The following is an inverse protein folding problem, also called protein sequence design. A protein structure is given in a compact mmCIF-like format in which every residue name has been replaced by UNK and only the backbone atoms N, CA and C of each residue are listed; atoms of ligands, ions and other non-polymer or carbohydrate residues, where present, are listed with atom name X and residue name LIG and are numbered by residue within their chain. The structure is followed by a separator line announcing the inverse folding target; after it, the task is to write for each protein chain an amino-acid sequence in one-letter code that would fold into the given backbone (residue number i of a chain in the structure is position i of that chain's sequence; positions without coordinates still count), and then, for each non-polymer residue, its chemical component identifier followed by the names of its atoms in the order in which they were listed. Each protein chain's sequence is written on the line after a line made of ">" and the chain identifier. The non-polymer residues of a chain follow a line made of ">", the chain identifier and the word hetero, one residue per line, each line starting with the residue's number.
data_IF_009334052193
#
_entry.id   IF_009334052193
#
_cell.length_a   1.000
_cell.length_b   1.000
_cell.length_c   1.000
_cell.angle_alpha   90.00
_cell.angle_beta   90.00
_cell.angle_gamma   90.00
#
_symmetry.space_group_name_H-M   'P 1'
#
loop_
_entity.id
_entity.type
_entity.pdbx_description
1 polymer ?
#
# COMPACT_ATOMS: atom_id res chain seq x y z
N UNK A 1 -3.35 -5.29 -28.15
CA UNK A 1 -2.97 -4.17 -26.53
C UNK A 1 -1.43 -4.01 -26.58
N UNK A 2 -1.05 -2.58 -26.76
CA UNK A 2 0.03 -2.29 -26.07
C UNK A 2 0.42 -2.55 -24.55
N UNK A 3 1.24 -3.75 -24.53
CA UNK A 3 1.72 -3.64 -23.42
C UNK A 3 2.65 -2.49 -22.77
N UNK A 4 2.19 -1.48 -22.01
CA UNK A 4 2.95 -0.11 -21.87
C UNK A 4 3.61 -0.66 -20.18
N UNK A 5 4.92 -0.51 -20.29
CA UNK A 5 5.60 -0.87 -19.04
C UNK A 5 5.05 0.34 -18.01
N UNK A 6 5.01 0.66 -16.69
CA UNK A 6 4.75 1.85 -15.94
C UNK A 6 5.92 1.67 -15.04
N UNK A 7 6.21 2.86 -15.02
CA UNK A 7 7.37 3.49 -14.00
C UNK A 7 6.91 3.82 -13.05
N UNK A 8 6.69 3.87 -11.54
CA UNK A 8 6.28 4.51 -10.36
C UNK A 8 6.69 5.79 -9.96
N UNK A 9 6.11 6.81 -9.28
CA UNK A 9 6.59 7.69 -9.02
C UNK A 9 8.15 7.83 -8.31
N UNK A 10 9.24 8.55 -8.72
CA UNK A 10 10.25 8.48 -8.51
C UNK A 10 11.45 9.34 -8.72
N UNK A 11 11.99 10.37 -7.62
CA UNK A 11 12.34 12.00 -7.81
C UNK A 11 13.31 12.06 -8.64
N UNK A 12 14.10 10.87 -8.72
CA UNK A 12 15.08 10.60 -10.27
C UNK A 12 14.93 10.00 -11.30
N UNK A 13 13.92 10.09 -11.63
CA UNK A 13 12.83 9.73 -13.42
C UNK A 13 11.88 10.27 -13.48
N UNK A 14 10.84 10.67 -12.53
CA UNK A 14 9.77 11.09 -12.70
C UNK A 14 10.21 12.93 -12.83
N UNK A 15 9.26 13.28 -13.99
CA UNK A 15 8.79 14.56 -13.89
C UNK A 15 7.99 14.95 -13.36
N UNK A 16 7.62 16.46 -13.52
CA UNK A 16 6.50 16.93 -12.79
C UNK A 16 5.02 16.51 -13.67
N UNK A 17 4.90 16.09 -14.51
CA UNK A 17 4.12 15.76 -15.26
C UNK A 17 4.24 14.33 -15.93
N UNK A 18 3.47 13.36 -16.39
CA UNK A 18 3.71 11.99 -17.11
C UNK A 18 4.56 12.29 -18.26
N UNK A 19 5.22 11.57 -18.06
CA UNK A 19 5.94 11.19 -19.59
C UNK A 19 6.50 10.09 -20.19
N UNK A 20 7.04 10.03 -21.35
CA UNK A 20 6.72 8.27 -22.13
C UNK A 20 8.35 8.39 -22.04
N UNK A 21 9.30 7.52 -21.51
CA UNK A 21 10.66 7.23 -21.96
C UNK A 21 10.61 5.95 -22.26
N UNK A 22 11.49 6.11 -23.44
CA UNK A 22 11.86 4.42 -23.68
C UNK A 22 10.94 3.71 -23.61
N UNK A 23 9.53 3.99 -24.39
CA UNK A 23 8.29 3.32 -24.38
C UNK A 23 7.80 2.84 -23.00
N UNK A 24 8.30 3.46 -21.86
CA UNK A 24 7.58 3.55 -20.57
C UNK A 24 7.02 4.22 -19.78
N UNK A 25 5.43 4.18 -20.02
CA UNK A 25 4.96 5.67 -19.01
C UNK A 25 5.57 5.98 -17.71
N UNK A 26 6.07 6.64 -17.45
CA UNK A 26 6.50 7.60 -16.27
C UNK A 26 5.49 8.38 -15.41
N UNK A 27 5.20 7.79 -14.22
CA UNK A 27 4.37 8.54 -13.53
C UNK A 27 5.29 9.87 -13.09
N UNK A 28 3.97 11.47 -13.70
CA UNK A 28 4.46 12.56 -12.90
C UNK A 28 4.54 12.90 -11.47
N UNK A 29 5.18 13.34 -10.92
CA UNK A 29 5.10 13.54 -9.13
C UNK A 29 4.20 14.67 -8.91
N UNK A 30 3.22 15.98 -10.00
CA UNK A 30 2.36 16.54 -10.04
C UNK A 30 0.96 16.05 -9.87
N UNK A 31 0.93 14.32 -10.66
CA UNK A 31 -0.06 14.12 -10.52
C UNK A 31 -0.36 13.20 -9.04
N UNK A 32 0.48 13.17 -8.33
CA UNK A 32 -0.04 12.45 -6.56
C UNK A 32 -0.86 13.83 -6.08
N UNK A 33 -1.58 13.71 -5.54
CA UNK A 33 -2.88 14.10 -4.84
C UNK A 33 -2.08 15.02 -3.83
N UNK A 34 -2.61 16.36 -3.82
CA UNK A 34 -1.90 17.81 -2.64
C UNK A 34 -0.73 18.21 -3.52
N UNK A 35 -0.47 17.86 -4.35
CA UNK A 35 0.98 18.21 -5.01
C UNK A 35 0.91 19.18 -6.25
N UNK A 36 1.31 20.34 -6.02
CA UNK A 36 1.10 21.42 -7.06
C UNK A 36 2.15 20.99 -8.25
N UNK A 37 2.36 20.79 -9.32
CA UNK A 37 2.89 21.02 -10.46
C UNK A 37 4.16 21.89 -10.12
N UNK A 38 4.05 23.15 -9.92
CA UNK A 38 5.34 23.99 -9.74
C UNK A 38 6.08 23.73 -8.79
N UNK A 39 5.38 23.08 -7.73
CA UNK A 39 6.47 22.53 -6.58
C UNK A 39 7.51 21.37 -7.31
N UNK A 40 6.53 20.22 -8.08
CA UNK A 40 7.36 19.71 -8.77
C UNK A 40 8.60 19.51 -9.78
N UNK A 41 8.57 21.21 -10.29
CA UNK A 41 9.13 21.61 -11.13
C UNK A 41 10.43 21.88 -11.08
N UNK A 42 10.67 22.55 -9.48
CA UNK A 42 11.52 22.32 -8.30
C UNK A 42 12.52 21.62 -8.23
N UNK A 43 11.69 20.32 -7.91
CA UNK A 43 12.47 19.07 -8.09
C UNK A 43 13.37 18.65 -9.27
N UNK A 44 12.27 18.54 -10.55
CA UNK A 44 13.07 18.59 -11.55
C UNK A 44 14.39 19.37 -12.28
N UNK A 45 14.06 20.34 -12.15
CA UNK A 45 15.14 21.86 -12.07
C UNK A 45 16.50 21.51 -11.31
N UNK A 46 16.41 21.04 -9.82
CA UNK A 46 17.79 21.06 -8.94
C UNK A 46 18.12 20.02 -9.61
N UNK A 47 17.60 18.77 -9.87
CA UNK A 47 18.37 17.13 -10.39
C UNK A 47 18.46 17.67 -11.59
N UNK A 48 18.19 18.34 -12.33
CA UNK A 48 19.08 18.44 -13.60
C UNK A 48 18.91 17.11 -14.45
N UNK A 49 20.63 17.23 -15.17
CA UNK A 49 21.11 15.77 -15.62
C UNK A 49 21.74 14.64 -14.36
N UNK A 50 21.83 15.38 -13.18
CA UNK A 50 22.90 14.44 -12.23
C UNK A 50 21.22 13.70 -10.84
N UNK A 51 21.37 12.73 -11.10
CA UNK A 51 20.40 11.87 -9.94
C UNK A 51 21.06 12.41 -8.50
N UNK A 52 19.34 12.81 -7.62
CA UNK A 52 20.24 12.66 -6.06
C UNK A 52 21.06 11.01 -5.55
N UNK A 53 22.00 11.90 -5.11
CA UNK A 53 22.60 10.10 -4.55
C UNK A 53 21.99 9.92 -3.24
N UNK A 54 21.63 10.76 -2.31
CA UNK A 54 21.20 10.48 -0.95
C UNK A 54 19.71 11.39 -0.42
N UNK A 55 19.23 11.64 0.51
CA UNK A 55 18.29 12.04 0.78
C UNK A 55 19.07 13.58 1.30
N UNK A 56 20.09 13.12 1.98
CA UNK A 56 21.13 14.99 2.43
C UNK A 56 21.46 15.55 0.94
N UNK A 57 21.59 14.90 -0.19
CA UNK A 57 21.99 15.37 -1.10
C UNK A 57 20.81 16.21 -2.15
N UNK A 58 19.48 15.26 -1.86
CA UNK A 58 18.40 15.94 -2.60
C UNK A 58 18.38 17.07 -1.49
N UNK A 59 17.67 17.45 -0.45
CA UNK A 59 17.90 18.30 0.86
C UNK A 59 18.87 19.64 0.45
N UNK A 60 19.98 19.14 -0.09
CA UNK A 60 20.89 20.17 -0.21
C UNK A 60 20.46 21.13 -1.80
N UNK A 61 20.52 20.76 -2.43
CA UNK A 61 19.97 20.87 -3.47
C UNK A 61 18.82 21.37 -4.23
N UNK A 62 17.87 20.78 -3.29
CA UNK A 62 16.41 21.08 -3.25
C UNK A 62 15.82 22.28 -2.46
N UNK A 63 15.31 23.03 -2.60
CA UNK A 63 14.86 24.15 -1.64
C UNK A 63 13.31 23.26 -1.00
N UNK A 64 13.65 22.52 0.35
CA UNK A 64 12.35 21.91 0.96
C UNK A 64 11.39 22.60 1.80
N UNK A 65 11.84 23.96 1.87
CA UNK A 65 10.79 24.97 2.33
C UNK A 65 9.96 25.32 1.16
N UNK A 66 10.48 25.65 0.47
CA UNK A 66 9.12 26.21 -1.25
C UNK A 66 8.47 25.05 -1.42
N UNK A 67 9.01 23.78 -1.23
CA UNK A 67 8.22 22.15 -1.99
C UNK A 67 7.09 22.62 -0.88
N UNK A 68 7.21 22.49 0.59
CA UNK A 68 6.14 22.62 1.50
C UNK A 68 6.28 20.74 2.08
N UNK A 69 5.90 20.78 3.03
CA UNK A 69 6.02 19.66 4.53
C UNK A 69 5.08 18.56 3.61
N UNK A 70 3.14 19.10 3.08
CA UNK A 70 2.82 17.74 2.71
C UNK A 70 2.52 17.40 1.77
N UNK A 71 3.43 18.33 0.35
CA UNK A 71 4.00 17.45 -0.57
C UNK A 71 4.95 16.46 -0.69
N UNK A 72 5.85 16.74 0.32
CA UNK A 72 6.70 16.02 0.78
C UNK A 72 6.54 14.45 1.38
N UNK A 73 5.56 14.78 2.53
CA UNK A 73 4.79 14.17 3.15
C UNK A 73 4.06 13.06 1.59
N UNK A 74 3.40 13.50 0.65
CA UNK A 74 2.53 12.57 -0.48
C UNK A 74 3.87 12.22 -1.91
N UNK A 75 4.89 12.63 -1.68
CA UNK A 75 6.43 12.13 -2.20
C UNK A 75 6.83 10.63 -1.59
N UNK A 76 6.90 11.01 0.02
CA UNK A 76 7.20 9.86 0.50
C UNK A 76 6.29 8.72 0.50
N UNK A 77 5.05 8.43 0.80
CA UNK A 77 3.87 7.79 0.86
C UNK A 77 3.90 7.26 -0.74
N UNK A 78 3.91 7.81 -1.61
CA UNK A 78 3.98 7.55 -2.89
C UNK A 78 5.52 6.55 -3.51
N UNK A 79 6.19 6.26 -2.94
CA UNK A 79 7.48 5.98 -2.51
C UNK A 79 8.49 6.28 -3.45
N UNK A 80 8.56 7.99 -3.86
CA UNK A 80 8.91 8.35 -4.57
C UNK A 80 10.54 8.36 -4.35
N UNK A 81 11.27 8.36 -2.74
CA UNK A 81 12.50 8.32 -2.11
C UNK A 81 12.60 7.04 -2.22
N UNK A 82 12.36 5.84 -2.96
CA UNK A 82 13.19 4.14 -2.39
C UNK A 82 14.10 4.21 -3.06
N UNK A 83 14.39 4.75 -4.26
CA UNK A 83 15.75 4.61 -4.86
C UNK A 83 16.84 5.20 -3.71
N UNK A 84 16.90 6.25 -2.89
CA UNK A 84 17.56 6.52 -1.81
C UNK A 84 17.56 5.76 -0.72
N UNK A 85 16.16 5.30 -0.29
CA UNK A 85 16.12 4.91 1.08
C UNK A 85 14.55 3.82 1.21
N UNK A 86 14.61 2.94 0.91
CA UNK A 86 14.05 1.91 0.84
C UNK A 86 12.86 1.88 2.20
N UNK A 87 13.10 2.55 3.44
CA UNK A 87 12.45 2.41 4.24
C UNK A 87 11.73 3.69 4.53
N UNK A 88 10.49 3.50 3.60
CA UNK A 88 9.29 5.12 3.81
C UNK A 88 9.26 5.34 5.26
N UNK A 89 8.60 4.81 6.13
CA UNK A 89 8.94 5.08 7.24
C UNK A 89 9.46 5.72 7.75
N UNK A 90 10.75 5.47 8.14
CA UNK A 90 12.01 6.38 8.67
C UNK A 90 11.76 7.72 7.60
N UNK A 91 12.33 7.70 5.79
CA UNK A 91 11.93 8.78 5.39
C UNK A 91 11.30 9.72 5.94
N UNK A 92 9.63 9.34 6.17
CA UNK A 92 8.69 10.47 6.69
C UNK A 92 8.73 11.12 8.00
N UNK A 93 9.38 9.90 8.81
CA UNK A 93 10.05 10.67 9.94
C UNK A 93 10.99 11.84 10.05
N UNK A 94 12.07 11.37 9.64
CA UNK A 94 12.85 12.10 9.02
C UNK A 94 12.25 13.58 8.45
N UNK A 95 11.09 13.76 7.58
CA UNK A 95 11.02 15.05 7.11
C UNK A 95 11.00 16.27 7.87
N UNK A 96 11.19 15.86 8.45
CA UNK A 96 10.99 17.63 9.95
C UNK A 96 12.60 17.93 9.78
N UNK A 97 13.58 17.02 10.16
CA UNK A 97 14.95 17.07 9.89
C UNK A 97 15.93 17.46 8.76
N UNK A 98 15.05 16.84 7.80
CA UNK A 98 15.60 16.92 6.11
C UNK A 98 15.29 18.91 5.99
N UNK A 99 13.50 18.74 6.00
CA UNK A 99 13.62 20.61 5.73
C UNK A 99 14.10 21.39 6.25
N UNK A 100 14.32 21.57 7.99
CA UNK A 100 15.82 22.06 8.60
C UNK A 100 16.67 22.02 7.95
N UNK A 101 17.35 21.19 8.18
CA UNK A 101 18.69 20.58 7.49
C UNK A 101 18.92 21.86 5.82
N UNK A 102 17.42 22.02 4.71
CA UNK A 102 17.49 22.15 3.69
C UNK A 102 17.75 23.51 4.26
N UNK A 103 16.75 24.01 4.81
CA UNK A 103 16.63 25.67 5.23
C UNK A 103 18.25 25.85 5.70
N UNK A 104 18.68 25.50 6.56
CA UNK A 104 20.05 26.13 7.21
C UNK A 104 21.04 26.10 5.85
N UNK A 105 21.12 25.33 5.07
CA UNK A 105 22.06 25.05 3.89
C UNK A 105 21.54 26.46 2.95
N UNK A 106 20.19 26.23 2.67
CA UNK A 106 19.79 27.17 1.83
C UNK A 106 20.22 28.71 2.55
N UNK A 107 19.98 29.34 3.80
CA UNK A 107 19.92 30.67 4.03
C UNK A 107 21.56 30.75 4.30
N UNK A 108 22.61 29.78 4.28
CA UNK A 108 24.18 29.93 4.13
C UNK A 108 24.51 30.28 2.80
N UNK A 109 23.92 29.77 2.09
CA UNK A 109 24.15 29.93 0.29
C UNK A 109 24.01 31.33 -0.07
N UNK A 110 22.64 31.93 0.93
CA UNK A 110 22.02 33.25 0.61
C UNK A 110 22.70 34.32 1.18
N UNK A 111 23.19 34.25 2.51
CA UNK A 111 23.50 35.32 3.30
C UNK A 111 25.04 35.71 2.47
N UNK A 112 25.67 35.08 1.97
CA UNK A 112 27.20 35.87 0.96
C UNK A 112 27.88 36.04 2.33
N UNK A 113 27.90 35.36 3.43
CA UNK A 113 29.02 35.35 4.24
C UNK A 113 29.62 34.23 4.06
N UNK A 114 31.16 35.63 3.34
CA UNK A 114 32.38 34.67 3.40
C UNK A 114 32.62 34.33 4.69
N UNK A 115 33.00 32.98 5.20
CA UNK A 115 33.39 32.52 6.57
C UNK A 115 35.03 33.06 6.84
N UNK A 116 35.05 34.38 7.67
CA UNK A 116 35.71 34.90 8.34
C UNK A 116 37.10 33.98 8.62
N UNK A 117 36.83 32.78 8.11
CA UNK A 117 37.77 31.13 8.46
C UNK A 117 38.44 30.26 7.49
N UNK A 118 38.10 31.22 6.26
CA UNK A 118 39.13 30.44 4.82
C UNK A 118 38.76 29.31 4.16
N UNK A 119 38.65 29.55 3.23
CA UNK A 119 38.11 28.31 2.08
C UNK A 119 38.21 26.50 2.50
N UNK A 120 37.90 26.08 3.63
CA UNK A 120 37.17 24.89 3.81
C UNK A 120 35.85 24.89 3.72
N UNK A 121 35.33 24.22 2.53
CA UNK A 121 34.12 23.80 2.61
C UNK A 121 33.27 23.34 3.53
N UNK A 122 33.06 23.97 5.02
CA UNK A 122 32.03 23.58 6.04
C UNK A 122 30.46 23.35 5.47
N UNK A 123 30.68 21.93 4.70
CA UNK A 123 28.96 21.82 4.74
C UNK A 123 28.43 21.74 6.02
N UNK A 124 27.16 21.94 6.11
CA UNK A 124 26.28 21.80 7.53
C UNK A 124 26.60 20.54 7.28
N UNK A 125 26.70 19.81 9.13
CA UNK A 125 26.83 18.39 9.54
C UNK A 125 25.10 18.12 8.82
N UNK A 126 25.27 16.84 8.12
CA UNK A 126 24.31 16.13 8.50
C UNK A 126 23.76 15.47 9.69
N UNK A 127 21.95 15.59 9.68
CA UNK A 127 21.20 15.54 10.84
C UNK A 127 21.49 13.82 10.96
N UNK A 128 21.05 13.38 11.79
CA UNK A 128 21.03 11.59 12.31
C UNK A 128 19.88 11.23 12.14
N UNK A 129 19.69 10.96 11.33
CA UNK A 129 18.08 9.90 10.87
C UNK A 129 18.14 9.01 11.88
N UNK A 130 16.81 9.12 12.56
CA UNK A 130 16.35 7.99 13.72
C UNK A 130 16.19 6.37 12.98
N UNK A 131 16.67 5.28 13.49
CA UNK A 131 16.29 4.12 12.82
C UNK A 131 14.64 4.05 13.06
N UNK A 132 13.98 3.53 11.83
CA UNK A 132 12.62 2.63 12.13
C UNK A 132 12.08 1.53 11.26
N UNK A 133 11.56 0.60 12.28
CA UNK A 133 11.15 -0.36 11.03
C UNK A 133 10.14 0.03 10.53
N UNK A 134 10.27 -0.65 8.58
CA UNK A 134 9.11 0.25 7.77
C UNK A 134 7.70 -0.01 8.05
N UNK A 135 7.20 0.47 7.60
CA UNK A 135 5.49 0.07 7.34
C UNK A 135 5.49 -1.27 7.00
N UNK A 136 4.68 -1.73 7.93
CA UNK A 136 3.83 -3.39 7.10
C UNK A 136 3.56 -3.05 5.69
N UNK A 137 3.62 -4.41 4.79
CA UNK A 137 2.97 -4.15 3.67
C UNK A 137 1.51 -3.94 3.32
N UNK A 138 0.71 -3.88 3.99
CA UNK A 138 -0.76 -3.14 4.23
C UNK A 138 -0.91 -1.74 4.72
N UNK A 139 0.07 -2.09 5.48
CA UNK A 139 0.14 -0.21 5.67
C UNK A 139 1.05 0.91 4.20
N UNK A 140 2.14 0.09 3.88
CA UNK A 140 2.74 0.93 2.44
C UNK A 140 1.77 1.14 1.80
N UNK A 141 0.72 0.03 1.60
CA UNK A 141 -0.58 -0.03 0.57
C UNK A 141 -1.62 1.06 0.60
N UNK A 142 -1.91 1.25 2.39
CA UNK A 142 -2.68 2.21 2.50
C UNK A 142 -2.01 3.68 2.12
N UNK A 143 -0.86 3.71 2.59
CA UNK A 143 0.02 5.19 2.54
C UNK A 143 -0.07 5.33 0.88
N UNK A 144 0.00 4.70 -0.07
CA UNK A 144 0.43 4.71 -1.36
C UNK A 144 -1.13 5.26 -1.94
N UNK A 145 -2.24 4.43 -1.53
CA UNK A 145 -3.52 4.97 -1.58
C UNK A 145 -3.64 6.14 -0.68
N UNK A 146 -3.26 7.11 -0.15
CA UNK A 146 -3.55 8.40 0.46
C UNK A 146 -2.49 9.17 -0.71
N UNK A 147 -1.99 8.54 -0.73
CA UNK A 147 -0.98 9.72 -2.22
C UNK A 147 -1.31 9.72 -3.63
N UNK A 148 -1.79 8.46 -4.17
CA UNK A 148 -2.06 8.15 -5.62
C UNK A 148 -3.73 8.23 -5.47
N UNK A 149 -4.37 7.79 -4.99
CA UNK A 149 -5.60 7.40 -5.11
C UNK A 149 -6.32 6.19 -5.67
N UNK A 150 -5.43 4.91 -5.89
CA UNK A 150 -5.07 3.95 -6.54
C UNK A 150 -4.16 2.96 -5.94
N UNK A 151 -4.21 2.07 -5.61
CA UNK A 151 -2.64 0.83 -5.17
C UNK A 151 -2.41 0.55 -6.95
N UNK A 152 -1.13 0.99 -6.80
CA UNK A 152 -0.08 1.25 -8.04
C UNK A 152 0.58 -0.05 -7.30
N UNK A 153 1.24 -0.03 -6.58
CA UNK A 153 3.27 -1.10 -6.65
C UNK A 153 2.12 -2.52 -6.48
N UNK A 154 1.01 -2.85 -5.61
CA UNK A 154 0.24 -4.07 -5.54
C UNK A 154 -0.79 -3.86 -4.83
N UNK A 155 -2.10 -5.10 -5.27
CA UNK A 155 -3.47 -4.85 -3.85
C UNK A 155 -3.86 -5.44 -3.08
N UNK A 156 -4.48 -4.93 -2.17
CA UNK A 156 -5.01 -5.61 -0.97
C UNK A 156 -5.47 -6.99 -0.80
N UNK A 157 -5.71 -7.32 -1.89
CA UNK A 157 -6.31 -8.87 -2.21
C UNK A 157 -5.51 -9.70 -2.64
N UNK A 158 -3.99 -9.28 -2.89
CA UNK A 158 -2.82 -9.77 -3.13
C UNK A 158 -2.57 -11.04 -2.27
N UNK A 159 -2.63 -11.22 -1.48
CA UNK A 159 -2.34 -12.12 -0.28
C UNK A 159 -3.45 -12.75 -0.49
N UNK A 160 -4.64 -12.95 -0.23
CA UNK A 160 -5.93 -13.19 -0.59
C UNK A 160 -6.15 -14.07 -1.68
N UNK A 161 -5.41 -14.49 -2.68
CA UNK A 161 -5.22 -14.25 -4.43
C UNK A 161 -5.35 -15.93 -4.31
N UNK A 162 -5.09 -16.86 -3.68
CA UNK A 162 -5.22 -18.30 -3.54
C UNK A 162 -6.54 -18.73 -2.77
N UNK A 163 -7.05 -17.79 -1.79
CA UNK A 163 -8.44 -18.40 -1.29
C UNK A 163 -9.17 -17.71 -1.98
N UNK A 164 -9.11 -16.77 -2.32
CA UNK A 164 -10.32 -16.19 -3.26
C UNK A 164 -11.05 -16.94 -4.49
N UNK A 165 -9.32 -17.25 -5.25
CA UNK A 165 -9.56 -18.64 -6.19
C UNK A 165 -10.23 -19.72 -5.65
N UNK A 166 -9.82 -20.23 -5.00
CA UNK A 166 -10.68 -22.08 -4.20
C UNK A 166 -11.77 -21.93 -3.73
N UNK A 167 -12.30 -20.67 -3.39
CA UNK A 167 -13.71 -19.87 -3.13
C UNK A 167 -14.71 -19.59 -4.55
N UNK A 168 -13.94 -19.61 -5.29
CA UNK A 168 -14.65 -19.45 -6.61
C UNK A 168 -14.92 -17.80 -7.12
N UNK A 169 -14.44 -17.03 -6.21
CA UNK A 169 -14.48 -15.72 -6.22
C UNK A 169 -13.62 -15.16 -7.45
N UNK A 170 -14.16 -14.42 -8.87
CA UNK A 170 -14.09 -13.87 -10.08
C UNK A 170 -13.25 -12.50 -9.72
N UNK A 171 -12.59 -12.06 -10.46
CA UNK A 171 -11.82 -10.90 -10.67
C UNK A 171 -13.01 -9.98 -11.47
N UNK A 172 -12.74 -8.78 -11.55
CA UNK A 172 -13.67 -7.87 -12.53
C UNK A 172 -13.57 -8.39 -14.00
N UNK A 173 -12.18 -8.58 -14.63
CA UNK A 173 -11.84 -8.84 -16.38
C UNK A 173 -12.64 -10.01 -16.27
N UNK A 174 -12.94 -11.38 -14.96
CA UNK A 174 -13.44 -12.72 -15.21
C UNK A 174 -14.94 -12.22 -15.29
N UNK A 175 -15.59 -11.49 -14.53
CA UNK A 175 -16.63 -11.40 -14.56
C UNK A 175 -17.43 -10.38 -15.83
N UNK A 176 -16.72 -9.38 -16.48
CA UNK A 176 -16.52 -8.81 -17.54
C UNK A 176 -16.98 -10.08 -19.36
N UNK A 177 -16.06 -10.44 -19.04
CA UNK A 177 -15.77 -11.62 -19.88
C UNK A 177 -16.95 -12.67 -20.03
N UNK A 178 -17.41 -13.06 -18.44
CA UNK A 178 -18.24 -13.85 -18.35
C UNK A 178 -20.04 -13.49 -18.81
N UNK A 179 -20.26 -11.59 -18.49
CA UNK A 179 -20.96 -11.31 -18.84
C UNK A 179 -21.62 -10.82 -20.08
N UNK A 180 -20.58 -10.84 -21.00
CA UNK A 180 -20.83 -11.34 -22.73
C UNK A 180 -21.78 -12.11 -23.10
N UNK A 181 -21.70 -13.52 -22.24
CA UNK A 181 -22.57 -14.22 -22.33
C UNK A 181 -24.02 -14.25 -21.80
N UNK A 182 -24.42 -13.22 -21.09
CA UNK A 182 -25.56 -12.76 -20.54
C UNK A 182 -25.26 -12.36 -18.92
N UNK A 183 -26.56 -12.14 -18.42
CA UNK A 183 -26.55 -12.19 -17.15
C UNK A 183 -26.29 -13.17 -15.98
N UNK A 184 -25.20 -12.90 -14.95
CA UNK A 184 -25.10 -14.26 -13.90
C UNK A 184 -24.95 -13.72 -12.65
N UNK A 185 -24.96 -14.58 -11.96
CA UNK A 185 -24.85 -13.95 -10.70
C UNK A 185 -23.28 -14.48 -10.28
N UNK A 186 -22.26 -13.13 -9.86
CA UNK A 186 -20.88 -13.20 -9.44
C UNK A 186 -20.50 -13.46 -7.82
N UNK A 187 -19.24 -14.28 -7.80
CA UNK A 187 -18.95 -13.88 -6.28
C UNK A 187 -17.67 -13.10 -6.62
N UNK A 188 -17.40 -12.09 -6.38
CA UNK A 188 -16.79 -11.02 -6.14
C UNK A 188 -16.02 -10.72 -4.94
N UNK A 189 -14.92 -9.82 -4.94
CA UNK A 189 -14.15 -9.36 -3.56
C UNK A 189 -13.54 -8.10 -4.22
N UNK A 190 -13.41 -7.12 -3.10
CA UNK A 190 -12.76 -5.79 -3.37
C UNK A 190 -12.72 -5.06 -1.99
N UNK A 191 -11.87 -3.94 -2.83
CA UNK A 191 -11.33 -3.40 -0.98
C UNK A 191 -12.52 -1.80 -1.62
N UNK A 192 -13.33 -1.36 -0.81
CA UNK A 192 -13.95 -0.74 -0.77
C UNK A 192 -13.11 1.33 -1.10
N UNK A 193 -13.37 1.97 -2.66
CA UNK A 193 -13.12 2.82 -2.12
C UNK A 193 -13.35 4.05 -2.05
N UNK A 194 -15.38 3.94 -2.18
CA UNK A 194 -15.92 5.20 -1.75
C UNK A 194 -17.48 4.68 -1.57
N UNK A 195 -17.86 5.29 -1.08
CA UNK A 195 -19.31 5.01 -1.06
C UNK A 195 -20.24 6.78 -1.19
N UNK A 196 -21.40 6.05 -2.00
CA UNK A 196 -22.00 7.33 -2.10
C UNK A 196 -24.03 7.25 -2.43
N UNK A 197 -23.83 7.47 -0.98
CA UNK A 197 -25.65 6.95 -0.24
C UNK A 197 -26.32 8.17 -1.09
N UNK A 198 -27.53 7.93 -1.34
CA UNK A 198 -28.54 8.34 -2.28
C UNK A 198 -29.98 7.79 -1.62
N UNK A 199 -31.21 8.75 -1.97
CA UNK A 199 -32.44 8.72 -1.77
C UNK A 199 -33.31 8.46 -3.13
N UNK A 200 -33.69 7.68 -3.61
CA UNK A 200 -34.95 7.25 -4.61
C UNK A 200 -35.98 8.20 -4.26
N UNK A 201 -36.81 8.26 -5.55
CA UNK A 201 -37.82 9.40 -5.38
C UNK A 201 -38.70 8.95 -4.53
N UNK A 202 -39.34 7.66 -4.21
CA UNK A 202 -40.26 6.45 -3.40
C UNK A 202 -39.68 6.95 -1.78
N UNK A 203 -38.08 7.65 -1.35
CA UNK A 203 -37.72 7.81 -0.39
C UNK A 203 -36.91 6.72 0.50
N UNK A 204 -36.66 5.73 -0.42
CA UNK A 204 -35.70 3.95 -0.47
C UNK A 204 -34.29 4.70 -0.32
N UNK A 205 -33.36 4.72 0.52
CA UNK A 205 -31.83 4.86 0.25
C UNK A 205 -31.53 3.90 -0.18
N UNK A 206 -30.47 3.75 -0.93
CA UNK A 206 -29.60 2.81 -1.68
C UNK A 206 -28.30 3.97 -1.92
N UNK A 207 -27.17 2.85 -2.35
CA UNK A 207 -25.39 3.36 -2.12
C UNK A 207 -25.18 2.72 -3.89
N UNK A 208 -24.31 4.08 -4.17
CA UNK A 208 -23.06 3.26 -5.05
C UNK A 208 -21.76 3.09 -4.43
N UNK A 209 -21.10 1.71 -4.55
CA UNK A 209 -20.05 1.24 -3.92
C UNK A 209 -19.40 0.99 -4.51
N UNK A 210 -17.93 2.11 -4.72
CA UNK A 210 -16.86 1.87 -5.50
C UNK A 210 -15.80 0.75 -4.50
N UNK A 211 -15.38 -0.27 -6.29
CA UNK A 211 -14.73 -1.48 -5.73
C UNK A 211 -13.71 -1.24 -5.94
N UNK A 212 -12.59 -1.66 -5.54
CA UNK A 212 -11.10 -2.34 -6.67
C UNK A 212 -10.98 -3.49 -6.18
N UNK A 213 -10.46 -4.14 -7.17
CA UNK A 213 -9.60 -5.53 -7.41
C UNK A 213 -8.04 -5.48 -8.03
N UNK A 214 -7.77 -6.44 -7.97
CA UNK A 214 -6.07 -6.56 -8.79
C UNK A 214 -6.33 -5.88 -9.88
N UNK A 215 -7.45 -6.41 -10.98
CA UNK A 215 -7.42 -5.99 -12.13
C UNK A 215 -8.16 -4.89 -12.83
N UNK A 216 -9.47 -3.52 -11.54
CA UNK A 216 -9.63 -2.80 -12.08
C UNK A 216 -10.52 -2.32 -11.10
N UNK A 217 -11.10 -0.95 -11.21
CA UNK A 217 -12.24 -0.31 -10.54
C UNK A 217 -13.41 -0.47 -11.36
N UNK A 218 -14.37 -1.21 -10.27
CA UNK A 218 -15.98 -1.33 -10.40
C UNK A 218 -16.68 -0.88 -9.35
N UNK A 219 -18.30 -0.57 -9.90
CA UNK A 219 -19.23 -0.16 -8.92
C UNK A 219 -20.50 -1.26 -8.87
N UNK A 220 -20.40 -1.37 -7.59
CA UNK A 220 -22.07 -2.17 -7.11
C UNK A 220 -22.89 -1.61 -6.53
N UNK A 221 -24.42 -1.24 -7.26
CA UNK A 221 -25.58 -0.99 -6.67
C UNK A 221 -26.24 -1.74 -5.45
N UNK A 222 -26.09 -1.07 -4.32
CA UNK A 222 -26.62 -1.72 -2.63
C UNK A 222 -28.10 -0.98 -2.58
N UNK A 223 -29.26 -2.34 -3.30
CA UNK A 223 -30.76 -1.10 -2.73
C UNK A 223 -30.33 -1.15 -0.81
N UNK A 224 -31.59 -0.76 -0.63
CA UNK A 224 -32.07 -0.44 1.44
C UNK A 224 -31.63 -1.49 1.73
N UNK A 225 -32.06 -2.57 1.50
CA UNK A 225 -32.07 -3.97 2.12
C UNK A 225 -30.78 -4.59 2.53
N UNK A 226 -30.23 -4.81 1.20
CA UNK A 226 -28.46 -5.08 1.28
C UNK A 226 -27.61 -3.91 2.37
N UNK A 227 -27.91 -2.33 1.46
CA UNK A 227 -26.82 -1.72 2.72
C UNK A 227 -27.23 -1.65 4.06
N UNK A 228 -28.84 -1.72 4.36
CA UNK A 228 -28.61 -1.12 5.91
C UNK A 228 -27.71 -2.46 7.05
N UNK A 229 -27.82 -4.05 5.95
CA UNK A 229 -27.14 -4.89 6.86
C UNK A 229 -25.59 -5.23 6.64
N UNK A 230 -24.93 -4.31 5.70
CA UNK A 230 -23.50 -4.31 5.15
C UNK A 230 -23.04 -2.77 5.52
N UNK A 231 -23.73 -1.63 6.46
CA UNK A 231 -23.40 -0.51 6.46
C UNK A 231 -21.86 -0.88 7.55
N UNK A 232 -21.82 -1.42 8.57
CA UNK A 232 -20.42 -1.69 9.48
C UNK A 232 -19.41 -1.63 9.00
N UNK A 233 -19.67 -2.46 7.61
CA UNK A 233 -18.13 -2.39 7.32
C UNK A 233 -18.21 -2.60 5.69
N UNK A 234 -18.62 -1.58 5.45
CA UNK A 234 -18.36 -0.86 3.94
C UNK A 234 -17.90 0.62 4.13
N UNK A 235 -16.75 0.90 4.95
CA UNK A 235 -16.31 1.94 5.04
C UNK A 235 -14.94 1.81 3.98
N UNK A 236 -14.58 3.30 3.64
CA UNK A 236 -13.44 3.16 3.05
C UNK A 236 -12.33 1.94 3.08
N UNK A 237 -11.17 1.35 2.51
CA UNK A 237 -10.59 0.80 2.81
C UNK A 237 -10.77 -0.57 2.99
N UNK A 238 -12.47 -1.23 3.49
CA UNK A 238 -12.92 -2.00 3.91
C UNK A 238 -12.67 -3.45 2.79
N UNK A 239 -12.57 -4.42 3.16
CA UNK A 239 -12.39 -5.63 2.55
C UNK A 239 -13.50 -6.27 2.03
N UNK A 240 -14.10 -6.62 1.29
CA UNK A 240 -15.71 -7.10 1.13
C UNK A 240 -15.48 -8.01 0.04
N UNK A 241 -16.35 -8.94 0.34
CA UNK A 241 -16.77 -10.16 -0.44
C UNK A 241 -18.63 -9.63 -0.84
N UNK A 242 -18.70 -9.99 -2.41
CA UNK A 242 -19.83 -9.22 -2.63
C UNK A 242 -20.48 -10.11 -3.65
N UNK A 243 -21.71 -10.83 -3.05
CA UNK A 243 -22.73 -11.37 -4.44
C UNK A 243 -23.48 -10.61 -4.75
N UNK A 244 -23.23 -10.68 -6.27
CA UNK A 244 -24.00 -9.76 -7.57
C UNK A 244 -24.13 -10.27 -8.25
N UNK A 245 -25.69 -9.81 -9.00
CA UNK A 245 -26.23 -9.95 -10.37
C UNK A 245 -24.98 -9.15 -10.95
N UNK A 246 -24.77 -9.86 -12.11
CA UNK A 246 -23.40 -8.75 -12.91
C UNK A 246 -24.46 -9.10 -14.68
N UNK A 247 -24.52 -8.02 -15.54
CA UNK A 247 -24.76 -7.80 -16.41
C UNK A 247 -24.03 -6.97 -17.16
N UNK A 248 -24.04 -7.02 -18.59
CA UNK A 248 -23.14 -5.78 -19.56
C UNK A 248 -24.38 -5.35 -20.06
N UNK A 249 -24.32 -3.60 -19.93
CA UNK A 249 -25.26 -2.84 -20.63
C UNK A 249 -24.39 -1.77 -21.11
N UNK A 250 -24.72 -1.65 -22.53
CA UNK A 250 -24.14 -0.27 -23.55
C UNK A 250 -22.53 -0.36 -23.65
N UNK A 251 -21.62 -1.55 -23.07
CA UNK A 251 -20.47 -1.88 -22.93
C UNK A 251 -19.99 -1.86 -21.24
N UNK A 252 -20.82 -1.58 -20.53
CA UNK A 252 -20.67 -1.12 -18.91
C UNK A 252 -20.85 -2.22 -18.45
N UNK A 253 -20.13 -2.96 -17.67
CA UNK A 253 -21.14 -3.35 -16.80
C UNK A 253 -21.36 -3.00 -15.41
N UNK A 254 -23.00 -3.91 -14.67
CA UNK A 254 -23.79 -3.50 -14.00
C UNK A 254 -23.86 -4.52 -13.02
N UNK A 255 -23.72 -4.52 -11.98
CA UNK A 255 -23.36 -5.06 -10.50
C UNK A 255 -24.33 -4.28 -9.55
N UNK A 256 -25.38 -5.58 -9.03
CA UNK A 256 -26.57 -5.41 -8.43
C UNK A 256 -26.07 -6.11 -7.14
N UNK A 257 -25.39 -5.86 -6.48
CA UNK A 257 -25.28 -6.59 -5.15
C UNK A 257 -26.88 -7.22 -4.42
N UNK A 258 -26.67 -8.38 -4.39
CA UNK A 258 -27.48 -9.36 -3.38
C UNK A 258 -26.97 -9.21 -1.97
N UNK A 259 -25.69 -9.60 -2.09
CA UNK A 259 -25.13 -9.91 -0.46
C UNK A 259 -23.81 -9.62 -0.32
N UNK A 260 -23.29 -8.31 0.88
CA UNK A 260 -21.80 -8.30 1.30
C UNK A 260 -21.89 -8.62 2.42
N UNK A 261 -20.34 -9.02 3.04
CA UNK A 261 -19.69 -9.71 3.86
C UNK A 261 -18.57 -9.23 4.07
N UNK A 262 -17.63 -8.90 4.79
CA UNK A 262 -16.56 -8.54 5.43
C UNK A 262 -15.86 -9.92 4.40
N UNK A 263 -14.62 -9.49 4.30
CA UNK A 263 -13.83 -10.66 3.45
C UNK A 263 -13.36 -12.02 3.85
N UNK A 264 -12.39 -11.32 5.32
CA UNK A 264 -12.00 -12.55 6.45
C UNK A 264 -13.35 -13.36 6.55
N UNK A 265 -14.50 -12.84 6.94
CA UNK A 265 -15.47 -14.10 7.03
C UNK A 265 -16.23 -14.87 5.84
N UNK A 266 -16.12 -14.08 4.86
CA UNK A 266 -16.67 -14.78 3.47
C UNK A 266 -15.62 -16.00 2.62
N UNK A 267 -14.41 -15.52 3.45
CA UNK A 267 -13.11 -16.59 3.27
C UNK A 267 -12.90 -17.65 3.67
N UNK A 268 -13.77 -17.79 5.48
CA UNK A 268 -12.95 -18.84 6.39
C UNK A 268 -12.46 -20.27 5.36
N UNK A 269 -10.88 -20.07 5.74
CA UNK A 269 -10.15 -20.98 5.73
C UNK A 269 -11.08 -22.02 6.40
N UNK A 270 -11.55 -23.10 6.08
CA UNK A 270 -12.23 -23.55 6.57
C UNK A 270 -11.32 -24.93 7.10
N UNK A 271 -10.19 -25.09 6.44
CA UNK A 271 -9.28 -25.86 6.64
C UNK A 271 -7.72 -25.67 7.29
N UNK A 272 -7.45 -24.35 7.61
CA UNK A 272 -6.08 -23.70 8.05
C UNK A 272 -6.73 -23.46 9.51
N UNK A 273 -6.15 -24.58 10.39
CA UNK A 273 -6.17 -24.63 11.81
C UNK A 273 -5.28 -24.19 12.60
N UNK A 274 -3.74 -23.49 11.94
CA UNK A 274 -3.04 -22.60 12.13
C UNK A 274 -2.44 -22.91 11.24
N UNK A 275 -0.64 -22.17 11.53
CA UNK A 275 0.77 -21.44 11.12
C UNK A 275 1.73 -22.22 11.43
N UNK A 276 2.77 -22.58 10.78
CA UNK A 276 4.41 -22.96 10.36
C UNK A 276 5.21 -21.84 10.53
N UNK A 277 6.17 -21.24 10.98
CA UNK A 277 7.03 -20.46 10.14
C UNK A 277 7.89 -20.79 10.30
N UNK A 278 8.63 -20.90 9.04
CA UNK A 278 10.20 -21.26 9.17
C UNK A 278 11.39 -19.90 8.76
N UNK A 279 12.07 -20.07 9.69
CA UNK A 279 13.05 -18.71 10.12
C UNK A 279 14.28 -19.44 9.90
N UNK A 280 15.54 -18.70 9.23
CA UNK A 280 16.53 -18.92 9.18
C UNK A 280 17.77 -18.11 10.03
N UNK A 281 17.05 -17.00 10.46
CA UNK A 281 17.52 -16.37 11.39
C UNK A 281 16.98 -15.81 12.83
N UNK A 282 17.75 -15.64 13.72
CA UNK A 282 17.15 -15.53 15.23
C UNK A 282 16.86 -14.21 14.97
N UNK A 283 17.04 -13.36 14.74
CA UNK A 283 16.62 -11.98 14.53
C UNK A 283 15.44 -11.34 13.78
N UNK A 284 14.75 -12.33 13.66
CA UNK A 284 13.66 -12.70 12.70
C UNK A 284 12.20 -12.70 13.66
N UNK A 285 12.95 -13.46 14.76
CA UNK A 285 11.53 -13.95 15.84
C UNK A 285 11.10 -12.32 16.34
N UNK A 286 11.85 -11.16 16.36
CA UNK A 286 11.53 -10.27 17.39
C UNK A 286 10.55 -9.25 16.11
N UNK A 287 10.79 -9.32 14.99
CA UNK A 287 9.42 -9.12 13.60
C UNK A 287 8.41 -9.90 13.75
N UNK A 288 9.12 -11.03 13.69
CA UNK A 288 7.33 -11.89 13.74
C UNK A 288 6.16 -11.40 14.86
N UNK A 289 7.55 -11.28 16.35
CA UNK A 289 6.71 -11.61 17.09
C UNK A 289 6.13 -10.14 17.43
N UNK A 290 6.56 -8.60 16.53
CA UNK A 290 5.88 -7.26 16.36
C UNK A 290 4.82 -7.24 15.39
N UNK A 291 4.79 -8.31 14.05
CA UNK A 291 3.92 -8.33 13.17
C UNK A 291 2.48 -8.78 14.32
N UNK A 292 2.57 -10.10 14.81
CA UNK A 292 2.00 -10.95 15.62
C UNK A 292 0.91 -10.16 16.69
N UNK A 293 2.12 -9.00 17.12
CA UNK A 293 1.27 -8.03 18.71
C UNK A 293 0.49 -6.86 17.71
N UNK A 294 0.97 -6.85 16.52
CA UNK A 294 -0.14 -5.74 15.99
C UNK A 294 -1.19 -6.54 15.58
N UNK A 295 -1.13 -7.13 14.85
CA UNK A 295 -2.66 -8.01 14.68
C UNK A 295 -3.70 -8.04 15.56
N UNK A 296 -3.11 -8.33 16.90
CA UNK A 296 -3.97 -8.89 17.94
C UNK A 296 -5.32 -7.68 17.69
N UNK A 297 -4.72 -6.69 17.66
CA UNK A 297 -5.56 -5.13 17.95
C UNK A 297 -6.57 -4.96 16.64
N UNK A 298 -6.04 -5.50 15.64
CA UNK A 298 -6.69 -4.57 14.22
C UNK A 298 -7.78 -5.87 14.11
N UNK A 299 -7.28 -7.10 14.41
CA UNK A 299 -8.64 -8.09 14.07
C UNK A 299 -9.60 -8.49 15.16
N UNK A 300 -10.89 -7.70 14.95
CA UNK A 300 -11.95 -8.58 16.00
C UNK A 300 -13.02 -9.24 15.49
N UNK A 301 -12.62 -10.08 14.31
CA UNK A 301 -13.87 -11.33 13.57
C UNK A 301 -12.48 -11.75 12.53
N UNK A 302 -12.65 -13.21 13.11
CA UNK A 302 -11.29 -14.45 12.14
C UNK A 302 -11.33 -15.43 12.84
N UNK A 303 -10.78 -16.54 12.37
CA UNK A 303 -10.62 -17.80 12.89
C UNK A 303 -9.11 -17.57 13.92
N UNK A 304 -8.95 -18.07 15.15
CA UNK A 304 -7.60 -17.55 15.89
C UNK A 304 -6.80 -19.47 16.05
N UNK A 305 -6.15 -19.88 15.59
CA UNK A 305 -5.13 -20.79 16.09
C UNK A 305 -3.82 -20.44 16.17
N UNK A 306 -3.23 -22.14 16.52
CA UNK A 306 -1.62 -22.21 17.12
C UNK A 306 -0.45 -21.50 16.13
N UNK A 307 0.37 -20.69 16.33
CA UNK A 307 1.39 -20.74 15.22
C UNK A 307 2.43 -20.99 15.82
N UNK A 308 3.46 -21.71 15.00
CA UNK A 308 4.62 -22.12 15.27
C UNK A 308 6.32 -21.54 14.93
N UNK A 309 6.70 -21.55 15.32
CA UNK A 309 8.07 -20.62 14.81
C UNK A 309 9.05 -22.19 15.19
N UNK A 310 9.76 -21.99 13.09
CA UNK A 310 10.76 -23.40 13.54
C UNK A 310 11.60 -22.39 12.87
N UNK A 311 12.94 -22.80 13.70
CA UNK A 311 14.27 -22.10 13.24
C UNK A 311 14.81 -23.06 12.40
N UNK A 312 15.40 -22.82 11.47
CA UNK A 312 16.26 -23.93 9.99
C UNK A 312 17.81 -23.08 10.29
N UNK A 313 18.29 -23.56 11.42
CA UNK A 313 19.95 -22.70 11.13
C UNK A 313 21.10 -24.34 10.87
N UNK A 314 22.13 -24.26 10.34
CA UNK A 314 23.08 -25.31 10.45
C UNK A 314 23.82 -25.37 11.32
N UNK A 315 23.85 -24.34 12.36
CA UNK A 315 24.70 -24.12 13.37
C UNK A 315 23.96 -25.16 14.90
N UNK A 316 22.66 -25.04 14.03
CA UNK A 316 22.18 -26.03 16.01
C UNK A 316 21.98 -27.61 14.95
N UNK A 317 22.03 -28.14 16.40
CA UNK A 317 22.46 -29.95 16.06
C UNK A 317 21.14 -30.33 16.14
N UNK A 318 20.24 -30.04 16.08
CA UNK A 318 18.64 -29.84 15.59
C UNK A 318 17.54 -28.66 15.24
N UNK A 319 16.55 -29.35 15.04
CA UNK A 319 15.32 -28.21 14.05
C UNK A 319 14.55 -28.11 15.77
N UNK A 320 14.94 -26.80 15.72
CA UNK A 320 13.98 -26.23 16.73
C UNK A 320 12.71 -25.62 16.82
N UNK A 321 11.46 -26.23 17.05
CA UNK A 321 10.28 -25.47 17.20
C UNK A 321 9.52 -25.00 17.92
N UNK A 322 9.14 -23.57 18.25
CA UNK A 322 8.85 -22.75 19.31
C UNK A 322 7.21 -22.49 19.31
N UNK A 323 6.29 -23.13 20.31
CA UNK A 323 4.58 -22.65 20.09
C UNK A 323 4.88 -21.69 20.85
N UNK A 324 4.02 -20.28 19.62
CA UNK A 324 3.96 -19.44 20.11
C UNK A 324 2.05 -19.53 21.39
N UNK A 325 1.81 -20.30 20.60
CA UNK A 325 0.21 -20.01 21.50
C UNK A 325 -0.98 -20.38 20.31
N UNK A 326 -2.22 -20.38 20.87
CA UNK A 326 -3.74 -20.64 20.16
C UNK A 326 -4.12 -19.40 20.24
N UNK A 327 -3.78 -17.96 20.13
CA UNK A 327 -4.60 -17.15 20.23
C UNK A 327 -4.48 -15.79 19.11
N UNK A 328 -4.03 -16.27 18.25
CA UNK A 328 -3.53 -15.43 16.91
C UNK A 328 -4.59 -15.37 15.93
N UNK A 329 -4.80 -14.73 15.16
CA UNK A 329 -5.57 -14.21 13.93
C UNK A 329 -4.92 -15.44 12.76
N UNK A 330 -6.01 -16.22 12.26
CA UNK A 330 -4.68 -16.70 11.28
C UNK A 330 -5.69 -15.99 9.88
N UNK A 331 -5.11 -15.44 8.80
CA UNK A 331 -5.89 -14.75 7.78
C UNK A 331 -4.10 -14.60 6.80
N UNK A 332 -4.96 -14.91 5.34
CA UNK A 332 -3.64 -14.48 4.68
C UNK A 332 -2.93 -12.91 4.79
N UNK A 333 -3.81 -12.15 5.12
CA UNK A 333 -2.68 -10.81 5.72
C UNK A 333 -1.69 -10.87 6.41
N UNK A 334 -1.98 -11.31 7.66
CA UNK A 334 -1.02 -11.75 8.41
C UNK A 334 0.23 -12.50 7.70
N UNK A 335 -0.61 -13.92 7.36
CA UNK A 335 0.82 -14.65 6.66
C UNK A 335 1.60 -14.07 5.54
N UNK A 336 1.04 -12.98 4.27
CA UNK A 336 1.91 -12.23 3.65
C UNK A 336 2.86 -11.53 4.66
N UNK A 337 2.13 -10.61 5.36
CA UNK A 337 2.94 -9.65 6.13
C UNK A 337 4.37 -10.70 6.89
N UNK A 338 4.46 -11.67 7.31
CA UNK A 338 5.24 -12.48 8.01
C UNK A 338 6.05 -13.01 6.56
N UNK A 339 5.52 -13.00 5.34
CA UNK A 339 6.36 -13.77 4.64
C UNK A 339 7.50 -13.02 3.82
N UNK A 340 6.73 -11.33 3.97
CA UNK A 340 7.38 -10.29 3.22
C UNK A 340 8.92 -10.11 4.45
N UNK A 341 8.92 -10.67 5.90
CA UNK A 341 10.45 -10.56 6.52
C UNK A 341 11.04 -11.13 6.20
N UNK A 342 12.35 -10.11 5.93
CA UNK A 342 14.01 -11.22 5.70
C UNK A 342 14.04 -11.85 6.96
N UNK A 343 14.50 -13.51 6.41
CA UNK A 343 14.78 -13.99 7.43
C UNK A 343 13.72 -15.30 7.45
N UNK A 344 12.62 -15.14 7.19
CA UNK A 344 11.57 -15.85 6.79
C UNK A 344 11.36 -16.98 5.60
N UNK A 345 11.68 -17.97 5.60
CA UNK A 345 11.78 -19.20 4.32
C UNK A 345 10.79 -19.62 4.11
N UNK A 346 9.72 -20.05 5.01
CA UNK A 346 8.32 -20.74 4.47
C UNK A 346 7.72 -20.12 5.20
N UNK A 347 6.30 -20.29 4.90
CA UNK A 347 4.82 -20.46 6.01
C UNK A 347 4.13 -21.57 4.96
N UNK A 348 3.73 -22.37 6.63
CA UNK A 348 3.08 -23.55 6.02
C UNK A 348 1.73 -23.41 7.13
N UNK A 349 -0.11 -23.64 6.43
CA UNK A 349 -0.83 -23.70 7.28
C UNK A 349 -0.70 -25.32 7.52
N UNK A 350 -1.34 -25.67 8.95
CA UNK A 350 -1.68 -26.11 9.46
C UNK A 350 -3.13 -26.63 10.29
#
# INVERSE_FOLDING_TARGET
>A
ELELSFVPPCINKSNATFSVVNGDLVYGLGALKNVGIEAMQLITEARGSTSFSTLFDFSRRVDLKRIGKRPLEMLVRAGAFDKLDSNRKRVFAALEDLVNYSVAVHEQKSSNQVSLFGETGDDLPEPRIKDFQDWLPAERLAEEYIAIGFYLSDHPLGDYASALKRNGVLTLDEVVSKAEAGPFIAKMAGVVANRQERKSAKGNRFAFLQLSDKTGSYEATLFSEVLEKSREYIETGSKVLITAEASLESDQIKLLARSISPLDLGISNVDAEGMRIFVNDEKVISSVASVLDQSKDQVKIGAKGPIYLRLINSTLPGEVEIDLGENFPINPQIRGAIKSLSGVVEIEEI
#
